data_IF_436687074297
#
_entry.id   IF_436687074297
#
_cell.length_a   1.000
_cell.length_b   1.000
_cell.length_c   1.000
_cell.angle_alpha   90.00
_cell.angle_beta   90.00
_cell.angle_gamma   90.00
#
_symmetry.space_group_name_H-M   'P 1'
#
loop_
_entity.id
_entity.type
_entity.pdbx_description
1 polymer ?
#
# COMPACT_ATOMS: atom_id res chain seq x y z
N UNK A 1 -12.02 -4.35 -3.34
CA UNK A 1 -11.94 -4.65 -1.77
C UNK A 1 -11.62 -3.67 -0.88
N UNK A 2 -10.47 -2.79 -1.31
CA UNK A 2 -9.97 -1.84 -0.36
C UNK A 2 -10.80 -0.87 -0.07
N UNK A 3 -11.32 -0.35 -1.20
CA UNK A 3 -12.67 0.81 -1.42
C UNK A 3 -13.86 0.16 -0.49
N UNK A 4 -14.14 -0.84 -0.44
CA UNK A 4 -15.31 -1.66 0.03
C UNK A 4 -14.57 -1.44 1.92
N UNK A 5 -13.41 -1.55 2.15
CA UNK A 5 -13.35 -1.49 3.78
C UNK A 5 -12.99 0.09 4.32
N UNK A 6 -12.74 0.86 2.89
CA UNK A 6 -12.96 2.06 3.62
C UNK A 6 -12.08 2.89 3.24
N UNK A 7 -10.76 2.13 2.90
CA UNK A 7 -9.45 2.76 2.38
C UNK A 7 -9.56 3.13 0.95
N UNK A 8 -9.23 4.67 0.65
CA UNK A 8 -9.95 5.43 -0.69
C UNK A 8 -7.89 5.98 -1.18
N UNK A 9 -7.31 6.27 -0.29
CA UNK A 9 -6.21 7.09 -0.18
C UNK A 9 -4.44 6.05 0.18
N UNK A 10 -3.70 6.72 -0.74
CA UNK A 10 -2.11 5.99 -0.46
C UNK A 10 -2.17 6.07 0.59
N UNK A 11 -2.45 7.41 1.71
CA UNK A 11 -1.57 8.14 2.81
C UNK A 11 -2.28 7.04 3.73
N UNK A 12 -3.78 6.18 3.71
CA UNK A 12 -4.09 5.37 4.62
C UNK A 12 -3.12 4.40 5.08
N UNK A 13 -2.94 3.71 3.62
CA UNK A 13 -1.79 2.77 3.24
C UNK A 13 -0.86 2.96 3.98
N UNK A 14 -0.23 4.30 3.58
CA UNK A 14 1.10 4.29 4.33
C UNK A 14 1.28 4.73 5.92
N UNK A 15 -0.27 4.68 6.47
CA UNK A 15 -0.15 4.60 7.44
C UNK A 15 -0.46 3.47 8.54
N UNK A 16 -0.29 2.16 7.58
CA UNK A 16 -0.70 0.84 8.32
C UNK A 16 0.66 0.48 9.26
N UNK A 17 0.20 0.09 10.40
CA UNK A 17 0.91 -0.53 11.10
C UNK A 17 0.76 -2.02 10.83
N UNK A 18 1.82 -2.86 11.81
CA UNK A 18 1.69 -4.64 11.76
C UNK A 18 0.53 -4.78 12.16
N UNK A 19 -0.63 -4.59 12.96
CA UNK A 19 -1.80 -4.39 13.04
C UNK A 19 -3.02 -4.62 12.18
N UNK A 20 -2.88 -3.28 11.22
CA UNK A 20 -3.78 -3.11 10.34
C UNK A 20 -3.50 -3.48 9.22
N UNK A 21 -2.06 -4.10 8.37
CA UNK A 21 -1.72 -5.27 7.50
C UNK A 21 -2.40 -6.58 7.67
N UNK A 22 -2.15 -6.72 8.91
CA UNK A 22 -2.82 -8.32 9.32
C UNK A 22 -4.27 -8.28 9.04
N UNK A 23 -5.10 -7.08 9.62
CA UNK A 23 -6.40 -7.61 9.24
C UNK A 23 -6.56 -6.87 8.05
N UNK A 24 -6.27 -6.03 7.21
CA UNK A 24 -6.60 -6.00 6.24
C UNK A 24 -6.27 -7.35 5.14
N UNK A 25 -5.29 -8.12 5.38
CA UNK A 25 -4.49 -9.18 4.41
C UNK A 25 -5.37 -10.46 4.61
N UNK A 26 -6.60 -10.45 5.88
CA UNK A 26 -7.32 -11.40 6.49
C UNK A 26 -8.89 -11.09 5.29
N UNK A 27 -8.26 -9.88 4.33
CA UNK A 27 -10.01 -9.80 3.41
C UNK A 27 -9.73 -10.05 2.50
N UNK A 28 -8.72 -10.30 1.87
CA UNK A 28 -7.92 -10.52 0.76
C UNK A 28 -7.63 -11.92 0.43
N UNK A 29 -8.30 -12.29 -0.74
CA UNK A 29 -8.57 -13.46 -1.16
C UNK A 29 -7.00 -14.20 -1.62
N UNK A 30 -6.04 -13.31 -1.35
CA UNK A 30 -4.49 -13.56 -1.51
C UNK A 30 -3.35 -13.16 -0.46
N UNK A 31 -3.45 -13.84 0.73
CA UNK A 31 -2.84 -13.64 1.88
C UNK A 31 -1.43 -13.25 1.47
N UNK A 32 -0.72 -12.53 2.87
CA UNK A 32 0.69 -12.14 2.47
C UNK A 32 0.52 -11.25 1.64
N UNK A 33 0.10 -10.83 0.67
CA UNK A 33 0.69 -10.01 -0.23
C UNK A 33 0.98 -8.25 0.31
N UNK A 34 0.21 -7.86 1.33
CA UNK A 34 0.13 -6.67 1.35
C UNK A 34 2.29 -6.14 2.29
N UNK A 35 2.64 -7.11 2.93
CA UNK A 35 3.83 -7.37 3.13
C UNK A 35 5.06 -7.94 2.14
N UNK A 36 4.57 -8.73 1.12
CA UNK A 36 5.47 -9.62 0.34
C UNK A 36 5.58 -8.66 -0.59
N UNK A 37 4.82 -7.78 -1.27
CA UNK A 37 4.82 -6.64 -2.02
C UNK A 37 5.25 -5.19 -1.95
N UNK A 38 5.25 -5.17 -0.12
CA UNK A 38 5.71 -4.13 0.67
C UNK A 38 4.89 -2.78 0.26
N UNK A 39 3.65 -3.18 0.40
CA UNK A 39 2.46 -1.98 0.27
C UNK A 39 2.40 -0.52 0.66
N UNK A 40 2.95 -0.87 2.09
CA UNK A 40 3.17 0.63 2.67
C UNK A 40 3.97 1.17 2.42
N UNK A 41 5.18 0.65 1.97
CA UNK A 41 6.44 0.98 1.31
C UNK A 41 5.95 1.39 0.17
N UNK A 42 5.13 1.33 -0.76
CA UNK A 42 5.06 1.75 -2.26
C UNK A 42 3.88 3.06 -2.08
N UNK A 43 2.96 2.65 -0.82
CA UNK A 43 2.10 3.56 -0.56
C UNK A 43 2.53 4.98 -0.57
N UNK A 44 3.81 4.83 0.81
CA UNK A 44 4.65 6.27 0.96
C UNK A 44 5.04 6.77 0.10
N UNK A 45 5.46 6.05 -0.65
CA UNK A 45 6.83 6.92 -2.07
C UNK A 45 5.29 7.97 -2.87
N UNK A 46 4.02 6.82 -2.75
CA UNK A 46 2.97 8.22 -3.33
C UNK A 46 2.10 8.34 -3.37
N UNK A 47 2.11 8.41 -1.74
CA UNK A 47 1.71 9.64 -0.62
C UNK A 47 2.33 10.75 -0.84
N UNK A 48 3.89 10.79 -0.81
CA UNK A 48 4.51 11.00 -0.86
C UNK A 48 4.75 12.62 -1.77
N UNK A 49 4.76 12.34 -3.02
CA UNK A 49 4.97 12.81 -4.44
C UNK A 49 4.43 11.87 -5.71
N UNK A 50 3.59 11.32 -5.31
CA UNK A 50 2.69 10.66 -6.77
C UNK A 50 4.00 9.59 -7.21
N UNK A 51 3.72 9.21 -8.60
CA UNK A 51 3.97 8.51 -9.45
C UNK A 51 5.56 9.11 -10.11
N UNK A 52 6.33 10.16 -9.66
CA UNK A 52 7.45 10.76 -9.58
C UNK A 52 8.12 10.57 -8.21
N UNK A 53 7.66 10.63 -7.32
CA UNK A 53 8.47 10.12 -5.94
C UNK A 53 8.48 8.48 -6.15
N UNK A 54 7.82 7.99 -6.73
CA UNK A 54 7.83 6.48 -6.60
C UNK A 54 8.74 6.02 -7.30
N UNK A 55 8.34 6.62 -8.76
CA UNK A 55 9.89 6.37 -9.36
C UNK A 55 11.47 6.32 -9.22
N UNK A 56 11.34 7.97 -8.65
CA UNK A 56 12.84 7.71 -8.14
C UNK A 56 12.95 6.81 -6.77
N UNK A 57 12.20 6.21 -6.24
CA UNK A 57 12.05 5.19 -4.90
C UNK A 57 12.58 3.70 -5.59
N UNK A 58 11.67 3.81 -6.65
CA UNK A 58 11.73 2.34 -6.90
C UNK A 58 12.14 1.99 -8.41
N UNK A 59 12.71 2.72 -9.03
CA UNK A 59 12.73 2.99 -10.45
C UNK A 59 11.99 2.74 -11.74
N UNK A 60 10.75 2.37 -11.45
CA UNK A 60 10.06 1.54 -12.21
C UNK A 60 8.64 2.34 -11.81
N UNK A 61 7.63 2.28 -13.22
CA UNK A 61 6.08 3.17 -12.63
C UNK A 61 5.43 2.02 -12.15
N UNK A 62 4.63 2.53 -11.20
CA UNK A 62 3.40 2.06 -10.25
C UNK A 62 2.76 1.41 -11.47
N UNK A 63 2.79 -0.25 -11.13
CA UNK A 63 1.93 -1.15 -12.20
C UNK A 63 0.39 -1.32 -11.29
#
# INVERSE_FOLDING_TARGET
ILHTLGIFTFAQVASWKKAEREWVDGYLSFQGRIDRDDWVKQAKALAKGGVAEYIRVFGKKPV
#
